data_IF_623698240177
#
_entry.id   IF_623698240177
#
_cell.length_a   1.000
_cell.length_b   1.000
_cell.length_c   1.000
_cell.angle_alpha   90.00
_cell.angle_beta   90.00
_cell.angle_gamma   90.00
#
_symmetry.space_group_name_H-M   'P 1'
#
loop_
_entity.id
_entity.type
_entity.pdbx_description
1 polymer ?
#
# COMPACT_ATOMS: atom_id res chain seq x y z
N UNK A 1 -14.30 10.15 25.19
CA UNK A 1 -13.95 9.41 26.38
C UNK A 1 -12.72 10.51 27.65
N UNK A 2 -12.52 11.63 26.35
CA UNK A 2 -12.05 12.62 27.34
C UNK A 2 -12.96 13.74 27.81
N UNK A 3 -13.95 13.97 27.17
CA UNK A 3 -15.07 14.47 27.87
C UNK A 3 -15.88 13.67 28.90
N UNK A 4 -15.27 12.56 28.81
CA UNK A 4 -16.17 11.54 30.27
C UNK A 4 -15.30 11.56 31.40
N UNK A 5 -14.10 11.94 31.33
CA UNK A 5 -12.82 12.06 32.48
C UNK A 5 -13.23 13.65 32.91
N UNK A 6 -13.22 14.83 31.97
CA UNK A 6 -13.64 16.02 32.40
C UNK A 6 -15.33 15.88 33.42
N UNK A 7 -16.50 15.72 32.91
CA UNK A 7 -17.39 15.02 33.50
C UNK A 7 -17.44 14.93 34.45
N UNK A 8 -16.42 14.08 35.31
CA UNK A 8 -16.33 13.40 36.16
C UNK A 8 -15.52 14.41 37.43
N UNK A 9 -14.79 15.28 36.75
CA UNK A 9 -14.40 16.62 37.55
C UNK A 9 -15.16 17.60 37.81
N UNK A 10 -15.61 18.34 36.34
CA UNK A 10 -16.61 19.13 36.54
C UNK A 10 -18.26 18.96 37.12
N UNK A 11 -18.43 18.13 36.95
CA UNK A 11 -20.06 17.50 37.16
C UNK A 11 -19.74 16.84 38.85
N UNK A 12 -18.92 16.08 38.93
CA UNK A 12 -18.98 15.79 39.98
C UNK A 12 -19.55 16.78 41.58
N UNK A 13 -19.33 18.16 41.05
CA UNK A 13 -19.43 18.88 42.14
C UNK A 13 -21.15 18.92 42.93
N UNK A 14 -21.48 18.31 44.48
CA UNK A 14 -22.27 18.75 44.92
C UNK A 14 -22.58 17.59 46.28
N UNK A 15 -23.26 17.94 47.08
CA UNK A 15 -23.68 17.28 48.02
C UNK A 15 -22.80 17.16 49.14
N UNK A 16 -21.38 18.51 49.16
CA UNK A 16 -20.46 18.46 50.12
C UNK A 16 -19.48 17.58 49.95
N UNK A 17 -19.30 16.85 49.05
CA UNK A 17 -18.40 15.90 48.46
C UNK A 17 -17.62 16.14 47.53
N UNK A 18 -16.22 15.89 48.14
CA UNK A 18 -14.98 16.20 47.01
C UNK A 18 -15.49 15.76 45.80
N UNK A 19 -14.76 16.01 44.34
CA UNK A 19 -15.12 15.58 43.29
C UNK A 19 -14.22 13.87 43.06
N UNK A 20 -14.61 13.19 42.33
CA UNK A 20 -14.49 12.11 41.92
C UNK A 20 -12.81 11.57 41.53
N UNK A 21 -12.00 12.33 42.23
CA UNK A 21 -10.55 12.00 41.65
C UNK A 21 -10.50 10.65 41.49
N UNK A 22 -10.81 9.57 42.32
CA UNK A 22 -10.38 8.17 41.47
C UNK A 22 -11.09 7.70 40.23
N UNK A 23 -12.00 8.21 39.87
CA UNK A 23 -12.77 8.08 38.59
C UNK A 23 -11.66 9.03 36.92
N UNK A 24 -11.84 10.12 37.59
CA UNK A 24 -10.81 10.38 36.68
C UNK A 24 -9.40 9.96 36.33
N UNK A 25 -8.13 9.80 37.86
CA UNK A 25 -7.28 9.00 37.68
C UNK A 25 -7.65 7.82 37.10
N UNK A 26 -8.66 7.24 37.09
CA UNK A 26 -8.65 6.01 36.93
C UNK A 26 -8.96 6.21 35.19
N UNK A 27 -9.98 6.67 34.88
CA UNK A 27 -10.18 6.80 33.13
C UNK A 27 -8.73 7.26 32.40
N UNK A 28 -8.21 8.38 33.16
CA UNK A 28 -6.82 8.75 32.34
C UNK A 28 -5.69 7.78 32.64
N UNK A 29 -5.29 7.05 33.70
CA UNK A 29 -4.53 5.97 33.62
C UNK A 29 -5.15 5.23 32.51
N UNK A 30 -6.42 4.58 32.12
CA UNK A 30 -6.80 3.60 31.62
C UNK A 30 -6.86 4.21 29.75
N UNK A 31 -6.78 5.50 29.81
CA UNK A 31 -6.11 6.08 28.17
C UNK A 31 -4.86 6.08 28.08
N UNK A 32 -4.33 6.37 28.86
CA UNK A 32 -2.97 6.25 29.01
C UNK A 32 -2.40 4.85 28.56
N UNK A 33 -2.26 4.04 29.44
CA UNK A 33 -2.42 2.25 29.39
C UNK A 33 -2.58 2.41 28.12
N UNK A 34 -4.13 2.50 26.99
CA UNK A 34 -4.79 1.95 25.90
C UNK A 34 -3.83 2.45 24.84
N UNK A 35 -3.08 4.60 25.35
CA UNK A 35 -2.34 4.75 23.92
C UNK A 35 -1.12 3.79 23.95
N UNK A 36 -0.52 3.81 25.08
CA UNK A 36 0.95 3.13 25.54
C UNK A 36 1.05 1.96 24.66
N UNK A 37 0.15 1.11 25.36
CA UNK A 37 0.13 -0.30 24.38
C UNK A 37 -0.05 -0.38 23.05
N UNK A 38 -0.96 0.70 22.67
CA UNK A 38 -1.36 0.84 21.07
C UNK A 38 -0.51 1.51 20.02
N UNK A 39 0.33 2.44 21.25
CA UNK A 39 1.34 2.71 19.86
C UNK A 39 2.57 2.00 19.77
N UNK A 40 2.73 1.25 21.41
CA UNK A 40 3.88 0.04 21.19
C UNK A 40 3.58 -0.71 20.05
N UNK A 41 2.60 -1.42 19.98
CA UNK A 41 1.64 -2.63 19.29
C UNK A 41 1.85 -2.16 17.54
N UNK A 42 1.36 -0.90 17.50
CA UNK A 42 1.22 -0.44 16.16
C UNK A 42 2.93 -0.12 15.62
N UNK A 43 3.39 0.25 16.38
CA UNK A 43 5.16 0.58 15.77
C UNK A 43 6.18 -0.46 15.77
N UNK A 44 5.55 -1.82 16.71
CA UNK A 44 6.30 -3.31 16.22
C UNK A 44 5.75 -3.58 14.86
N UNK A 45 4.20 -3.62 14.91
CA UNK A 45 3.62 -3.93 13.59
C UNK A 45 3.88 -2.99 12.25
N UNK A 46 3.99 -1.98 12.19
CA UNK A 46 4.59 -0.73 11.41
C UNK A 46 6.38 -1.23 10.60
N UNK A 47 6.41 -1.24 11.68
CA UNK A 47 8.27 -1.66 11.51
C UNK A 47 8.42 -3.01 10.27
N UNK A 48 7.54 -3.74 10.78
CA UNK A 48 7.56 -5.56 10.04
C UNK A 48 6.98 -5.04 8.50
N UNK A 49 6.11 -4.06 8.76
CA UNK A 49 5.60 -3.88 7.20
C UNK A 49 6.54 -2.88 6.30
N UNK A 50 6.83 -2.30 6.97
CA UNK A 50 8.28 -0.85 6.44
C UNK A 50 9.35 -2.19 6.06
N UNK A 51 9.89 -3.35 6.56
CA UNK A 51 10.74 -3.81 5.71
C UNK A 51 10.19 -5.17 4.95
N UNK A 52 8.84 -5.37 5.18
CA UNK A 52 8.18 -5.51 3.32
C UNK A 52 8.33 -4.66 2.55
N UNK A 53 7.76 -3.37 2.73
CA UNK A 53 7.68 -2.52 1.73
C UNK A 53 9.01 -2.00 1.03
N UNK A 54 10.31 -2.50 1.28
CA UNK A 54 11.24 -2.16 1.47
C UNK A 54 12.09 -3.69 0.04
N UNK A 55 11.30 -5.04 0.52
CA UNK A 55 11.71 -5.83 -0.10
C UNK A 55 10.60 -5.32 -1.91
N UNK A 56 9.84 -4.50 -1.91
CA UNK A 56 8.99 -3.73 -2.88
C UNK A 56 9.45 -2.88 -3.60
N UNK A 57 10.58 -2.46 -3.11
CA UNK A 57 10.98 -1.06 -3.66
C UNK A 57 11.27 -1.33 -5.09
N UNK A 58 11.38 -0.71 -5.93
CA UNK A 58 11.72 -0.72 -7.28
C UNK A 58 13.25 -0.63 -7.57
N UNK A 59 13.63 -1.35 -8.38
CA UNK A 59 15.10 -1.86 -8.77
C UNK A 59 14.92 -1.40 -9.95
N UNK A 60 16.47 -1.23 -10.25
CA UNK A 60 17.40 -0.36 -11.41
C UNK A 60 18.33 -0.80 -11.29
N UNK A 61 18.49 -1.26 -12.83
CA UNK A 61 19.88 -1.91 -13.11
C UNK A 61 20.54 -0.78 -13.80
N UNK A 62 21.91 -0.56 -13.37
CA UNK A 62 22.92 0.87 -13.48
C UNK A 62 24.18 0.13 -13.52
N UNK A 63 24.65 1.00 -14.48
CA UNK A 63 25.77 0.68 -14.78
C UNK A 63 27.05 1.80 -13.85
N UNK A 64 27.69 0.89 -13.35
CA UNK A 64 28.49 1.75 -12.40
C UNK A 64 30.29 1.00 -12.85
N UNK A 65 31.14 1.73 -12.32
CA UNK A 65 32.70 1.21 -12.79
C UNK A 65 33.08 -0.18 -14.05
N UNK A 66 31.81 0.39 -15.18
CA UNK A 66 31.85 -0.56 -16.44
C UNK A 66 31.09 -1.85 -15.90
N UNK A 67 30.36 -2.15 -15.07
CA UNK A 67 29.86 -3.54 -15.03
C UNK A 67 28.26 -2.74 -14.47
N UNK A 68 27.14 -3.82 -14.77
CA UNK A 68 26.25 -3.73 -14.62
C UNK A 68 25.85 -4.22 -13.54
N UNK A 69 25.03 -3.23 -12.39
CA UNK A 69 24.57 -3.88 -11.24
C UNK A 69 22.95 -3.50 -11.12
N UNK A 70 22.29 -4.22 -10.34
CA UNK A 70 20.55 -4.01 -9.81
C UNK A 70 20.92 -2.88 -8.10
N UNK A 71 20.66 -2.06 -8.02
CA UNK A 71 20.63 -0.90 -7.13
C UNK A 71 18.62 -0.57 -6.65
N UNK A 72 18.60 -0.06 -5.48
CA UNK A 72 17.62 0.61 -5.26
C UNK A 72 16.89 1.78 -6.11
N UNK A 73 16.07 1.88 -6.85
CA UNK A 73 15.91 2.74 -7.50
C UNK A 73 16.08 4.10 -6.61
N UNK A 74 15.90 4.34 -5.11
CA UNK A 74 16.53 5.47 -4.15
C UNK A 74 17.70 6.05 -3.81
N UNK A 75 18.68 4.89 -4.39
CA UNK A 75 19.74 5.21 -4.50
C UNK A 75 20.34 5.15 -6.29
N UNK A 76 19.38 5.67 -6.67
CA UNK A 76 19.88 6.46 -8.01
C UNK A 76 20.52 7.69 -8.13
N UNK A 77 21.29 8.38 -8.61
CA UNK A 77 22.10 9.38 -8.65
C UNK A 77 21.77 10.33 -10.06
N UNK A 78 21.84 11.68 -10.21
CA UNK A 78 21.57 11.81 -11.58
C UNK A 78 23.28 11.92 -12.36
N UNK A 79 23.42 11.35 -13.24
CA UNK A 79 24.61 11.38 -14.10
C UNK A 79 24.83 9.57 -13.90
N UNK A 80 24.26 8.64 -13.25
CA UNK A 80 24.26 7.09 -13.47
C UNK A 80 23.88 7.01 -15.14
N UNK A 81 24.25 6.08 -15.64
CA UNK A 81 23.87 5.25 -16.75
C UNK A 81 22.69 4.33 -16.50
N UNK A 82 21.71 3.67 -16.87
CA UNK A 82 20.71 2.89 -16.52
C UNK A 82 20.08 1.99 -17.37
N UNK A 83 19.99 0.87 -17.57
CA UNK A 83 19.76 -0.23 -18.68
C UNK A 83 18.00 -0.69 -18.33
N UNK A 84 17.64 -0.03 -19.69
CA UNK A 84 15.99 0.05 -19.80
C UNK A 84 15.78 -1.67 -20.69
N UNK A 85 14.79 -1.97 -20.29
CA UNK A 85 14.15 -3.60 -21.32
C UNK A 85 12.53 -3.43 -21.03
N UNK A 86 12.38 -4.38 -22.20
CA UNK A 86 10.63 -4.33 -22.36
C UNK A 86 10.32 -4.62 -21.06
N UNK A 87 9.24 -3.97 -20.56
CA UNK A 87 8.42 -4.24 -19.66
C UNK A 87 8.97 -3.57 -18.34
N UNK A 88 10.14 -2.67 -18.34
CA UNK A 88 10.43 -1.96 -17.35
C UNK A 88 9.73 -0.65 -16.64
N UNK A 89 9.45 -0.31 -15.78
CA UNK A 89 8.85 1.07 -15.39
C UNK A 89 10.30 1.78 -15.33
N UNK A 90 10.21 3.05 -15.74
CA UNK A 90 11.25 3.82 -15.81
C UNK A 90 11.80 4.59 -14.59
N UNK A 91 12.89 4.43 -13.55
CA UNK A 91 13.08 4.60 -12.67
C UNK A 91 13.01 6.31 -12.04
N UNK A 92 13.32 7.14 -13.34
CA UNK A 92 14.01 8.48 -13.47
C UNK A 92 13.93 9.05 -14.47
N UNK A 93 13.97 10.70 -14.30
CA UNK A 93 14.21 10.88 -15.33
C UNK A 93 15.36 10.97 -16.49
N UNK A 94 15.55 10.79 -17.74
CA UNK A 94 16.85 10.23 -18.08
C UNK A 94 16.70 10.96 -19.68
N UNK A 95 17.89 10.95 -20.30
CA UNK A 95 18.04 10.87 -21.79
C UNK A 95 18.80 9.88 -22.14
N UNK A 96 18.20 9.01 -23.79
CA UNK A 96 18.62 7.87 -24.51
C UNK A 96 20.20 8.13 -24.62
N UNK A 97 20.94 7.09 -24.36
CA UNK A 97 22.02 6.97 -24.99
C UNK A 97 22.68 6.27 -26.35
N UNK A 98 21.82 4.86 -25.82
CA UNK A 98 21.77 3.86 -26.79
C UNK A 98 20.65 2.98 -26.78
N UNK A 99 19.72 2.82 -28.47
CA UNK A 99 19.19 1.81 -28.42
C UNK A 99 18.95 0.90 -29.59
N UNK A 100 18.87 -0.26 -29.24
CA UNK A 100 18.70 -1.70 -29.83
C UNK A 100 17.29 -1.36 -30.96
N UNK A 101 17.46 -1.19 -31.84
CA UNK A 101 16.06 -0.69 -32.47
C UNK A 101 14.75 -0.02 -32.21
N UNK A 102 13.50 -0.26 -32.57
CA UNK A 102 13.00 0.81 -32.17
C UNK A 102 12.37 0.91 -30.87
N UNK A 103 12.58 2.25 -29.87
CA UNK A 103 12.13 2.17 -28.73
C UNK A 103 11.22 2.67 -28.53
N UNK A 104 9.76 2.12 -28.03
CA UNK A 104 8.83 2.61 -27.86
C UNK A 104 8.52 2.93 -26.30
N UNK A 105 8.09 4.15 -25.63
CA UNK A 105 7.56 3.94 -24.02
C UNK A 105 6.33 4.89 -24.28
N UNK A 106 5.39 4.33 -23.20
CA UNK A 106 4.33 4.05 -22.86
C UNK A 106 4.17 5.80 -21.57
N UNK A 107 3.73 6.91 -22.00
CA UNK A 107 3.70 7.77 -21.32
C UNK A 107 2.56 8.06 -20.97
N UNK A 108 1.23 7.01 -20.79
CA UNK A 108 -0.29 7.48 -20.39
C UNK A 108 -0.54 7.71 -19.46
N UNK A 109 0.65 7.16 -18.16
CA UNK A 109 0.65 7.86 -16.69
C UNK A 109 0.90 9.40 -16.88
N UNK A 110 1.20 9.90 -17.32
CA UNK A 110 1.92 11.59 -17.42
C UNK A 110 1.38 12.55 -18.52
N UNK A 111 1.34 11.63 -19.38
CA UNK A 111 0.72 12.53 -20.89
C UNK A 111 -0.90 12.36 -20.69
N UNK A 112 -1.92 11.31 -20.54
CA UNK A 112 -3.14 10.86 -20.73
C UNK A 112 -3.03 10.25 -22.20
N UNK A 113 -2.17 10.64 -22.76
CA UNK A 113 -2.68 9.54 -24.71
C UNK A 113 -2.13 8.42 -23.94
N UNK A 114 -2.26 7.41 -24.86
CA UNK A 114 -2.81 6.04 -24.03
C UNK A 114 -1.72 5.14 -25.86
N UNK A 115 -1.68 6.23 -26.51
CA UNK A 115 -0.37 5.64 -27.18
C UNK A 115 0.78 6.07 -27.17
N UNK A 116 1.91 4.42 -27.29
CA UNK A 116 3.25 4.73 -26.81
C UNK A 116 4.22 5.61 -27.89
N UNK A 117 4.84 6.22 -27.54
CA UNK A 117 6.00 7.12 -28.15
C UNK A 117 6.94 6.54 -28.19
N UNK A 118 7.38 6.43 -29.60
CA UNK A 118 8.68 6.24 -30.54
C UNK A 118 9.88 7.01 -30.07
N UNK A 119 10.60 6.79 -29.60
CA UNK A 119 11.89 7.21 -28.78
C UNK A 119 13.48 7.25 -29.46
N UNK A 120 14.00 8.33 -30.11
CA UNK A 120 15.26 8.17 -30.62
C UNK A 120 16.50 8.39 -29.67
N UNK A 121 17.22 7.95 -29.80
CA UNK A 121 19.21 8.73 -29.17
C UNK A 121 18.93 9.63 -29.50
N UNK A 122 19.31 10.46 -27.99
CA UNK A 122 18.77 11.85 -27.32
C UNK A 122 17.90 12.42 -27.00
N UNK A 123 16.59 11.32 -27.05
CA UNK A 123 15.26 11.77 -26.37
C UNK A 123 15.37 11.98 -25.26
N UNK A 124 14.14 12.46 -24.81
CA UNK A 124 14.05 12.71 -23.21
C UNK A 124 12.99 11.50 -22.64
N UNK A 125 13.07 10.53 -21.64
CA UNK A 125 12.46 10.07 -20.90
C UNK A 125 12.32 10.40 -19.57
N UNK A 126 10.36 9.96 -18.79
CA UNK A 126 10.12 10.38 -18.00
C UNK A 126 9.84 9.27 -16.97
N UNK A 127 10.62 9.50 -15.40
CA UNK A 127 9.90 8.48 -14.20
C UNK A 127 8.39 8.56 -14.46
N UNK A 128 8.48 6.88 -14.63
CA UNK A 128 6.90 6.63 -14.29
C UNK A 128 6.24 6.00 -15.57
N UNK A 129 7.20 6.51 -16.65
CA UNK A 129 6.55 5.43 -17.93
C UNK A 129 7.27 4.04 -18.67
N UNK A 130 6.53 3.26 -19.09
CA UNK A 130 6.61 2.09 -19.04
C UNK A 130 7.35 1.76 -20.14
N UNK A 131 8.46 0.91 -20.73
CA UNK A 131 8.78 0.54 -22.03
C UNK A 131 8.21 -0.60 -22.51
N UNK A 132 7.38 0.01 -23.92
CA UNK A 132 6.35 -1.28 -24.56
C UNK A 132 6.99 -2.09 -25.54
N UNK A 133 8.32 -1.38 -25.94
CA UNK A 133 9.00 -2.23 -27.24
C UNK A 133 10.64 -1.71 -27.37
N UNK A 134 11.76 -2.86 -27.43
CA UNK A 134 12.97 -2.39 -27.27
C UNK A 134 13.70 -2.12 -26.50
N UNK A 135 15.20 -2.11 -26.39
CA UNK A 135 15.95 -2.18 -25.32
C UNK A 135 16.64 -1.04 -25.47
N UNK A 136 17.01 -0.06 -24.68
CA UNK A 136 17.83 1.03 -24.47
C UNK A 136 18.95 1.47 -23.10
N UNK A 137 19.65 1.94 -23.29
CA UNK A 137 20.72 2.14 -21.95
C UNK A 137 19.86 4.09 -21.85
N UNK A 138 20.26 4.53 -21.22
CA UNK A 138 19.79 6.51 -20.97
C UNK A 138 20.51 6.88 -19.69
N UNK A 139 21.13 7.62 -20.13
CA UNK A 139 21.93 8.90 -18.47
C UNK A 139 20.24 9.45 -17.67
N UNK A 140 20.89 9.40 -16.48
CA UNK A 140 19.82 9.93 -15.24
C UNK A 140 20.39 11.14 -15.46
N UNK A 141 19.08 12.23 -15.69
CA UNK A 141 19.19 13.43 -15.58
C UNK A 141 18.50 14.31 -14.15
N UNK A 142 17.50 13.36 -14.15
CA UNK A 142 16.89 14.10 -12.64
C UNK A 142 15.89 12.94 -11.70
N UNK A 143 15.90 12.88 -10.24
CA UNK A 143 15.46 11.66 -9.45
C UNK A 143 14.57 12.25 -8.54
N UNK A 144 13.68 11.45 -8.27
CA UNK A 144 12.80 11.55 -6.75
C UNK A 144 11.92 12.56 -6.99
N UNK A 145 12.18 13.95 -6.12
CA UNK A 145 10.71 15.32 -6.19
C UNK A 145 11.52 15.72 -7.57
N UNK A 146 12.19 15.60 -8.11
CA UNK A 146 12.97 16.87 -9.19
C UNK A 146 12.48 15.86 -10.64
N UNK A 147 12.28 14.73 -10.66
CA UNK A 147 11.43 14.61 -11.99
C UNK A 147 10.37 15.17 -12.24
N UNK A 148 9.94 15.02 -13.94
CA UNK A 148 8.34 15.61 -14.18
C UNK A 148 7.45 15.00 -13.45
N UNK A 149 7.39 13.75 -13.17
CA UNK A 149 6.30 13.04 -12.69
C UNK A 149 6.40 13.44 -11.15
N UNK A 150 7.02 13.62 -10.07
CA UNK A 150 7.43 13.96 -8.58
C UNK A 150 7.43 15.99 -8.67
N UNK A 151 7.08 16.52 -9.57
CA UNK A 151 7.11 17.83 -9.42
C UNK A 151 5.43 17.82 -9.63
N UNK A 152 5.15 17.39 -10.92
CA UNK A 152 3.57 16.97 -10.82
C UNK A 152 2.89 16.81 -9.55
N UNK A 153 2.79 15.93 -9.09
CA UNK A 153 2.91 14.66 -7.76
C UNK A 153 2.90 15.88 -6.73
N UNK A 154 3.91 16.76 -6.37
CA UNK A 154 3.99 17.64 -5.46
C UNK A 154 2.93 19.00 -5.92
N UNK A 155 2.71 19.45 -6.76
CA UNK A 155 1.31 20.36 -7.35
C UNK A 155 -0.19 19.76 -6.79
N UNK A 156 0.04 18.25 -6.97
CA UNK A 156 -1.27 17.37 -7.04
C UNK A 156 -1.06 17.15 -5.54
N UNK A 157 -0.43 17.61 -4.27
CA UNK A 157 -0.10 16.88 -3.11
C UNK A 157 -1.28 17.23 -2.36
N UNK A 158 -2.35 17.07 -2.44
CA UNK A 158 -3.66 17.27 -1.55
C UNK A 158 -4.73 15.94 -2.01
N UNK A 159 -4.91 15.60 -3.27
CA UNK A 159 -5.57 14.57 -3.65
C UNK A 159 -5.60 13.11 -3.57
N UNK A 160 -6.48 12.98 -2.33
CA UNK A 160 -6.82 11.49 -2.27
C UNK A 160 -5.87 10.68 -1.19
N UNK A 161 -5.70 10.88 -0.05
CA UNK A 161 -6.23 10.04 1.12
C UNK A 161 -7.84 9.26 1.12
N UNK A 162 -7.62 8.49 -0.17
CA UNK A 162 -9.37 7.69 -0.10
C UNK A 162 -9.14 6.73 1.22
N UNK A 163 -10.15 7.21 2.20
CA UNK A 163 -10.43 7.03 3.55
C UNK A 163 -10.87 5.52 3.02
N UNK A 164 -9.76 4.20 3.43
CA UNK A 164 -10.30 3.21 3.40
C UNK A 164 -11.55 2.68 3.45
N UNK A 165 -12.19 1.52 3.09
CA UNK A 165 -13.76 0.98 3.24
C UNK A 165 -13.83 0.81 4.75
N UNK A 166 -12.58 -0.03 4.96
CA UNK A 166 -12.75 -0.34 6.81
C UNK A 166 -12.82 0.84 7.56
N UNK A 167 -12.13 2.11 7.27
CA UNK A 167 -12.20 3.27 8.36
C UNK A 167 -13.87 3.87 7.88
N UNK A 168 -14.21 3.83 6.85
CA UNK A 168 -15.54 4.29 6.91
C UNK A 168 -16.76 3.49 8.04
N UNK A 169 -16.71 2.21 7.62
CA UNK A 169 -17.18 1.52 8.43
C UNK A 169 -17.26 1.69 9.96
N UNK A 170 -15.23 1.98 10.32
CA UNK A 170 -15.21 2.11 11.79
C UNK A 170 -15.86 3.63 12.53
N UNK A 171 -16.29 4.56 11.57
CA UNK A 171 -16.71 5.26 11.46
C UNK A 171 -18.27 5.28 12.03
N UNK A 172 -19.03 4.71 11.10
CA UNK A 172 -20.59 3.94 11.15
C UNK A 172 -20.71 2.95 12.42
N UNK A 173 -19.75 2.72 13.24
CA UNK A 173 -19.36 2.20 14.16
C UNK A 173 -20.01 2.85 15.28
N UNK A 174 -18.26 3.68 15.23
CA UNK A 174 -18.40 4.65 16.13
C UNK A 174 -19.42 5.59 16.36
N UNK A 175 -20.00 5.81 15.36
CA UNK A 175 -21.18 6.79 15.27
C UNK A 175 -22.34 6.23 15.80
N UNK A 176 -22.71 5.06 15.37
CA UNK A 176 -23.89 4.15 15.96
C UNK A 176 -23.54 4.22 17.64
N UNK A 177 -22.62 3.85 18.28
CA UNK A 177 -22.00 3.76 19.41
C UNK A 177 -22.13 4.79 20.29
N UNK A 178 -22.10 6.13 19.61
CA UNK A 178 -21.98 7.51 20.20
C UNK A 178 -23.79 7.95 20.47
N UNK A 179 -24.28 7.47 19.09
CA UNK A 179 -25.77 7.80 19.19
C UNK A 179 -26.38 6.97 20.35
N UNK A 180 -26.12 5.72 20.15
CA UNK A 180 -27.19 4.95 21.21
C UNK A 180 -26.45 5.72 22.72
N UNK A 181 -25.30 5.81 22.47
CA UNK A 181 -25.16 6.38 24.27
C UNK A 181 -25.90 7.59 24.41
N UNK A 182 -25.84 8.42 23.95
CA UNK A 182 -26.85 9.83 23.17
C UNK A 182 -28.07 9.63 23.91
N UNK A 183 -28.69 8.86 23.02
CA UNK A 183 -30.09 8.35 23.52
C UNK A 183 -29.91 7.58 25.14
N UNK A 184 -29.92 7.28 25.15
CA UNK A 184 -29.56 6.17 27.12
C UNK A 184 -29.42 7.67 27.74
N UNK A 185 -28.28 8.40 27.40
CA UNK A 185 -28.00 9.16 28.42
C UNK A 185 -29.33 10.46 28.33
N UNK A 186 -30.05 10.74 27.33
CA UNK A 186 -31.31 11.50 27.18
C UNK A 186 -32.13 10.90 27.64
N UNK A 187 -32.71 9.91 27.55
CA UNK A 187 -33.73 8.83 28.25
C UNK A 187 -33.51 8.80 29.57
N UNK A 188 -32.60 8.43 30.22
CA UNK A 188 -31.91 8.41 31.61
C UNK A 188 -32.34 9.95 32.53
N UNK A 189 -31.58 11.07 31.78
CA UNK A 189 -32.32 12.39 32.00
C UNK A 189 -33.74 12.59 32.05
N UNK A 190 -34.24 12.09 31.21
CA UNK A 190 -36.14 12.49 31.35
C UNK A 190 -36.80 11.57 31.94
N UNK A 191 -36.19 10.44 32.46
CA UNK A 191 -37.06 9.24 33.16
C UNK A 191 -36.50 9.36 34.43
N UNK A 192 -35.60 9.31 35.07
CA UNK A 192 -34.82 9.40 36.49
C UNK A 192 -34.80 10.84 37.17
N UNK A 193 -34.86 11.83 36.68
CA UNK A 193 -34.79 13.19 37.27
C UNK A 193 -36.70 13.44 37.51
N UNK A 194 -37.44 13.69 36.75
CA UNK A 194 -38.58 14.03 36.94
C UNK A 194 -39.81 13.18 37.76
N UNK A 195 -39.11 11.57 36.79
CA UNK A 195 -40.46 10.00 37.96
C UNK A 195 -39.73 9.62 38.84
N UNK A 196 -38.87 9.60 39.54
CA UNK A 196 -38.03 9.31 40.30
C UNK A 196 -37.32 9.98 41.40
N UNK A 197 -37.85 11.17 41.23
CA UNK A 197 -36.60 12.54 41.79
C UNK A 197 -35.28 12.03 42.45
N UNK A 198 -34.55 11.49 41.28
CA UNK A 198 -33.36 10.69 41.82
C UNK A 198 -31.76 11.60 42.08
N UNK A 199 -31.44 11.48 43.45
CA UNK A 199 -29.89 12.35 43.18
C UNK A 199 -29.22 12.75 42.31
N UNK A 200 -29.07 13.88 41.75
CA UNK A 200 -27.78 14.53 40.68
C UNK A 200 -26.81 13.34 41.16
N UNK A 201 -26.22 13.13 41.73
CA UNK A 201 -24.58 12.51 41.95
C UNK A 201 -25.00 11.16 41.61
N UNK A 202 -25.81 10.41 41.75
CA UNK A 202 -26.12 9.05 41.17
C UNK A 202 -26.39 8.92 39.93
N UNK A 203 -27.19 10.00 39.52
CA UNK A 203 -27.52 10.02 37.83
C UNK A 203 -26.11 10.06 37.07
N UNK A 204 -25.17 11.12 37.69
CA UNK A 204 -23.85 11.18 36.75
C UNK A 204 -22.84 10.11 36.87
N UNK A 205 -23.01 9.59 38.42
CA UNK A 205 -22.32 7.65 38.12
C UNK A 205 -22.94 7.49 37.03
N UNK A 206 -23.83 6.63 37.09
CA UNK A 206 -24.60 6.17 35.89
C UNK A 206 -24.31 6.41 34.21
N UNK A 207 -24.42 7.77 33.84
CA UNK A 207 -23.89 8.33 33.06
C UNK A 207 -22.52 7.59 32.49
N UNK A 208 -21.31 8.19 33.86
CA UNK A 208 -20.10 7.84 33.70
C UNK A 208 -20.25 6.55 33.25
N UNK A 209 -20.27 5.75 34.26
CA UNK A 209 -20.64 4.36 33.41
C UNK A 209 -21.02 3.93 32.27
N UNK A 210 -21.90 4.25 31.68
CA UNK A 210 -22.23 4.56 30.25
C UNK A 210 -21.07 4.81 29.42
N UNK A 211 -20.57 5.86 29.69
CA UNK A 211 -19.82 6.68 28.63
C UNK A 211 -18.52 5.83 28.82
N UNK A 212 -17.75 5.12 30.14
CA UNK A 212 -16.50 4.66 30.21
C UNK A 212 -16.81 2.85 29.19
N UNK A 213 -18.28 2.53 29.68
CA UNK A 213 -18.20 1.19 28.90
C UNK A 213 -18.63 1.15 27.51
N UNK A 214 -19.37 2.29 26.95
CA UNK A 214 -20.06 2.22 25.56
C UNK A 214 -19.05 2.90 24.50
N UNK A 215 -17.80 3.49 24.40
CA UNK A 215 -16.89 3.81 23.64
C UNK A 215 -16.09 2.70 23.62
N UNK A 216 -15.88 2.23 22.14
CA UNK A 216 -15.06 1.17 21.88
C UNK A 216 -13.31 2.12 21.34
N UNK A 217 -12.82 2.02 22.00
CA UNK A 217 -11.79 3.13 21.88
C UNK A 217 -10.65 2.16 21.49
N UNK A 218 -10.57 0.62 21.96
CA UNK A 218 -9.16 -0.08 21.24
C UNK A 218 -9.81 -0.24 19.82
N UNK A 219 -10.79 -0.34 19.48
CA UNK A 219 -11.21 -1.12 18.17
C UNK A 219 -10.70 -0.63 16.68
N UNK A 220 -10.19 0.88 16.33
CA UNK A 220 -9.13 0.82 15.55
C UNK A 220 -8.00 0.62 15.95
N UNK A 221 -7.04 0.78 16.83
CA UNK A 221 -6.34 -0.11 17.10
C UNK A 221 -6.16 -1.41 16.60
N UNK A 222 -7.09 -2.33 17.22
CA UNK A 222 -7.39 -3.62 17.19
C UNK A 222 -6.98 -3.89 15.76
N UNK A 223 -7.92 -3.05 14.86
CA UNK A 223 -7.96 -3.28 13.77
C UNK A 223 -6.41 -2.86 12.89
N UNK A 224 -6.21 -2.19 13.11
CA UNK A 224 -4.77 -1.63 12.37
C UNK A 224 -3.89 -2.60 12.91
N UNK A 225 -3.91 -3.16 13.61
CA UNK A 225 -2.49 -4.72 14.20
C UNK A 225 -2.83 -5.94 13.75
N UNK A 226 -4.52 -5.67 13.47
CA UNK A 226 -4.89 -7.01 12.97
C UNK A 226 -4.32 -6.92 11.95
N UNK A 227 -4.40 -6.19 10.88
CA UNK A 227 -3.90 -5.67 9.28
C UNK A 227 -2.67 -6.15 9.43
N UNK A 228 -2.02 -5.35 10.18
CA UNK A 228 -0.18 -5.15 9.94
C UNK A 228 -0.02 -7.07 10.06
N UNK A 229 -0.44 -7.37 11.38
CA UNK A 229 -0.30 -8.80 11.43
C UNK A 229 -0.49 -10.02 10.69
N UNK A 230 -1.67 -9.57 10.28
CA UNK A 230 -2.21 -10.23 8.72
C UNK A 230 -0.97 -10.05 7.04
N UNK A 231 -0.90 -8.83 6.95
CA UNK A 231 0.19 -8.76 6.16
C UNK A 231 1.80 -9.44 6.24
N UNK A 232 1.79 -9.32 7.44
CA UNK A 232 3.17 -10.09 8.20
C UNK A 232 3.22 -11.45 7.60
N UNK A 233 2.37 -12.13 8.37
CA UNK A 233 1.76 -13.44 7.87
C UNK A 233 1.62 -14.30 6.11
N UNK A 234 0.85 -13.06 5.66
CA UNK A 234 0.74 -13.39 3.89
C UNK A 234 2.03 -13.74 3.38
N UNK A 235 2.86 -11.98 3.61
CA UNK A 235 4.29 -12.25 4.00
C UNK A 235 5.12 -13.53 3.80
N UNK A 236 5.48 -14.58 5.13
CA UNK A 236 5.52 -15.85 5.02
C UNK A 236 5.30 -16.65 4.06
N UNK A 237 4.05 -16.49 3.04
CA UNK A 237 3.74 -17.39 2.33
C UNK A 237 3.91 -16.77 1.20
N UNK A 238 5.17 -16.46 1.01
CA UNK A 238 5.43 -15.17 -0.27
C UNK A 238 4.53 -14.56 -0.98
N UNK A 239 3.55 -13.94 -0.47
CA UNK A 239 2.20 -13.43 -0.90
C UNK A 239 3.12 -11.88 0.08
N UNK A 240 3.05 -10.99 -0.89
CA UNK A 240 3.61 -9.59 -0.72
C UNK A 240 2.71 -8.62 -0.70
N UNK A 241 1.96 -7.80 0.55
CA UNK A 241 0.86 -6.88 0.18
C UNK A 241 0.98 -5.26 0.58
N UNK A 242 0.80 -4.79 -1.19
CA UNK A 242 1.10 -3.69 -0.99
C UNK A 242 0.75 -2.53 -0.22
N UNK A 243 -0.50 -2.88 0.33
CA UNK A 243 -1.54 -1.87 0.67
C UNK A 243 -2.13 -2.59 1.48
N UNK A 244 -2.01 -1.96 2.91
CA UNK A 244 -2.61 -2.71 4.20
C UNK A 244 -4.41 -3.21 3.97
N UNK A 245 -5.33 -1.79 2.74
CA UNK A 245 -6.44 -2.41 2.93
C UNK A 245 -6.64 -3.25 1.95
N UNK A 246 -5.69 -4.34 0.98
CA UNK A 246 -5.80 -5.16 0.20
C UNK A 246 -5.97 -6.27 0.74
N UNK A 247 -5.46 -6.33 1.98
CA UNK A 247 -6.31 -7.94 2.41
C UNK A 247 -8.01 -7.64 2.94
N UNK A 248 -8.97 -6.37 3.19
CA UNK A 248 -10.18 -6.58 2.97
C UNK A 248 -10.35 -6.53 1.29
N UNK A 249 -9.65 -6.24 0.66
CA UNK A 249 -10.69 -6.27 -1.02
C UNK A 249 -9.94 -7.44 -1.06
N UNK A 250 -8.90 -8.96 -0.58
CA UNK A 250 -8.90 -9.88 -1.02
C UNK A 250 -9.94 -11.28 -0.13
N UNK A 251 -10.52 -10.69 0.70
CA UNK A 251 -11.50 -11.20 1.46
C UNK A 251 -12.90 -11.47 1.21
N UNK A 252 -12.99 -10.20 0.57
CA UNK A 252 -14.34 -9.79 -0.26
C UNK A 252 -14.42 -10.41 -1.32
N UNK A 253 -13.15 -11.16 -1.98
CA UNK A 253 -13.16 -11.69 -3.91
C UNK A 253 -14.06 -13.05 -3.50
N UNK A 254 -14.78 -12.55 -4.65
CA UNK A 254 -15.76 -13.81 -5.12
C UNK A 254 -15.27 -14.99 -6.35
N UNK A 255 -14.39 -13.85 -7.43
CA UNK A 255 -13.97 -13.99 -8.60
C UNK A 255 -12.64 -13.61 -8.46
N UNK A 256 -12.26 -15.21 -9.24
CA UNK A 256 -10.09 -14.39 -9.22
C UNK A 256 -10.43 -14.65 -10.65
N UNK A 257 -9.61 -13.84 -11.52
CA UNK A 257 -9.33 -13.72 -12.86
C UNK A 257 -7.70 -14.08 -12.73
N UNK A 258 -7.19 -15.24 -13.18
CA UNK A 258 -5.84 -15.68 -12.98
C UNK A 258 -5.04 -15.32 -14.93
N UNK A 259 -4.05 -15.03 -14.95
CA UNK A 259 -3.53 -14.81 -16.48
C UNK A 259 -2.97 -16.41 -15.91
N UNK A 260 -2.84 -16.90 -17.21
CA UNK A 260 -2.28 -18.52 -17.44
C UNK A 260 -1.14 -18.84 -17.66
N UNK A 261 -0.11 -17.16 -18.51
CA UNK A 261 1.27 -17.70 -18.46
C UNK A 261 1.78 -16.93 -17.18
N UNK A 262 2.79 -17.82 -16.94
CA UNK A 262 3.47 -17.16 -15.70
C UNK A 262 2.86 -17.52 -14.57
N UNK A 263 1.90 -17.53 -13.91
CA UNK A 263 0.68 -17.68 -12.81
C UNK A 263 0.35 -19.43 -12.62
N UNK A 264 -0.36 -19.95 -14.14
CA UNK A 264 -1.02 -21.00 -13.99
C UNK A 264 0.25 -22.29 -14.21
N UNK A 265 1.05 -21.61 -15.59
CA UNK A 265 1.50 -22.36 -16.28
C UNK A 265 3.41 -22.12 -15.33
N UNK A 266 3.95 -23.11 -16.00
CA UNK A 266 5.83 -22.96 -15.67
C UNK A 266 6.26 -22.19 -16.34
N UNK A 267 5.87 -21.65 -17.40
CA UNK A 267 6.41 -20.45 -18.04
C UNK A 267 7.48 -21.06 -18.75
N UNK A 268 7.66 -23.05 -19.21
CA UNK A 268 9.31 -23.40 -20.04
C UNK A 268 7.73 -24.31 -20.92
N UNK A 269 8.48 -23.56 -22.28
CA UNK A 269 7.83 -24.08 -23.30
C UNK A 269 8.60 -25.66 -24.11
N UNK A 270 8.01 -26.43 -24.03
CA UNK A 270 8.51 -27.68 -24.34
C UNK A 270 7.96 -28.10 -25.50
N UNK A 271 9.06 -27.91 -26.64
CA UNK A 271 8.55 -28.35 -27.79
C UNK A 271 8.92 -30.03 -28.34
N UNK A 272 7.34 -30.61 -28.90
CA UNK A 272 7.20 -32.17 -28.97
C UNK A 272 7.91 -32.34 -30.51
N UNK A 273 9.40 -33.23 -30.16
CA UNK A 273 9.84 -33.24 -31.49
C UNK A 273 9.14 -33.73 -32.43
N UNK A 274 7.99 -34.99 -32.72
CA UNK A 274 7.37 -35.13 -33.82
C UNK A 274 6.20 -34.43 -34.29
N UNK A 275 5.70 -33.39 -33.28
CA UNK A 275 4.79 -32.17 -33.72
C UNK A 275 5.26 -31.33 -35.00
N UNK A 276 6.83 -31.36 -35.19
CA UNK A 276 7.60 -30.16 -35.86
C UNK A 276 6.68 -30.46 -37.57
N UNK A 277 6.78 -29.49 -38.00
CA UNK A 277 6.12 -29.69 -39.73
C UNK A 277 7.43 -28.57 -40.39
N UNK A 278 7.84 -29.14 -41.55
CA UNK A 278 8.92 -28.66 -42.48
C UNK A 278 8.32 -28.10 -43.71
N UNK A 279 8.51 -26.78 -43.77
CA UNK A 279 7.91 -26.41 -45.44
C UNK A 279 8.93 -26.36 -46.39
N UNK A 280 9.91 -26.74 -45.96
CA UNK A 280 11.44 -26.63 -46.55
C UNK A 280 11.62 -28.13 -47.00
N UNK A 281 11.91 -28.73 -48.74
CA UNK A 281 12.45 -29.78 -48.68
C UNK A 281 13.71 -30.02 -47.76
N UNK A 282 14.59 -29.36 -47.75
CA UNK A 282 16.12 -29.84 -47.16
C UNK A 282 16.43 -29.17 -45.83
N UNK A 283 15.38 -29.38 -45.33
CA UNK A 283 15.80 -28.85 -43.75
C UNK A 283 15.06 -30.05 -43.09
N UNK A 284 16.06 -30.50 -41.94
CA UNK A 284 15.39 -31.77 -40.67
C UNK A 284 14.69 -30.93 -39.84
N UNK A 285 14.16 -31.67 -39.07
CA UNK A 285 13.45 -31.09 -37.60
C UNK A 285 14.38 -30.58 -36.50
N UNK A 286 15.87 -30.99 -36.89
CA UNK A 286 16.48 -30.82 -35.68
C UNK A 286 17.45 -29.39 -36.43
N UNK A 287 17.18 -29.15 -37.84
CA UNK A 287 18.02 -27.80 -38.10
C UNK A 287 17.36 -26.69 -38.10
N UNK A 288 15.62 -27.07 -38.05
CA UNK A 288 14.72 -25.93 -37.52
C UNK A 288 14.83 -25.67 -35.94
N UNK A 289 15.06 -26.40 -34.83
CA UNK A 289 15.24 -26.11 -33.58
C UNK A 289 16.98 -25.54 -33.31
N UNK A 290 17.49 -25.58 -34.16
CA UNK A 290 19.04 -24.96 -34.82
C UNK A 290 18.70 -23.91 -34.68
N UNK A 291 17.95 -23.12 -35.76
CA UNK A 291 17.77 -21.90 -36.27
C UNK A 291 17.01 -21.65 -35.19
N UNK A 292 16.32 -21.66 -34.73
CA UNK A 292 15.59 -21.35 -33.55
C UNK A 292 16.56 -20.83 -32.54
N UNK A 293 17.25 -21.79 -32.08
CA UNK A 293 18.25 -21.32 -31.38
C UNK A 293 19.51 -20.46 -31.17
N UNK A 294 19.69 -20.26 -32.86
CA UNK A 294 20.59 -19.12 -33.34
C UNK A 294 19.91 -18.10 -33.34
N UNK A 295 18.46 -17.86 -33.06
CA UNK A 295 17.96 -16.94 -33.39
C UNK A 295 17.50 -16.05 -31.81
N UNK A 296 18.07 -17.05 -31.07
CA UNK A 296 17.73 -16.61 -29.67
C UNK A 296 18.98 -16.21 -28.93
N UNK A 297 18.53 -14.95 -27.85
CA UNK A 297 19.94 -14.48 -27.39
C UNK A 297 20.39 -15.39 -25.96
N UNK A 298 21.71 -15.52 -25.69
CA UNK A 298 22.50 -16.10 -24.84
C UNK A 298 22.02 -15.38 -23.60
N UNK A 299 22.42 -14.08 -23.71
CA UNK A 299 22.27 -13.05 -22.22
C UNK A 299 20.73 -12.83 -22.00
N UNK A 300 19.77 -13.13 -22.40
CA UNK A 300 18.29 -12.80 -21.99
C UNK A 300 17.64 -14.49 -21.88
N UNK A 301 17.71 -14.60 -20.97
CA UNK A 301 16.46 -16.50 -20.56
C UNK A 301 15.51 -15.53 -20.97
N UNK A 302 14.73 -14.92 -21.87
CA UNK A 302 13.11 -15.05 -22.08
C UNK A 302 12.98 -17.03 -21.82
N UNK A 303 11.84 -17.26 -21.16
CA UNK A 303 11.77 -17.71 -20.78
C UNK A 303 11.01 -18.68 -22.12
N UNK A 304 12.24 -19.76 -22.70
CA UNK A 304 11.90 -20.31 -23.85
C UNK A 304 12.26 -22.39 -22.87
#
# INVERSE_FOLDING_TARGET
>A
MEAAAIVAIVLSNGEGKPPDWPDFVGITLLLLANSVIGFIEQRKAGNAVKELMKSLAPEANVKRDGKWKTIDAADLVPGDIIGIKLGDVIPADGRLITSQGSVSIDQAAITGESLPVTKEVQDEIFSGSTCKQGEAEALVIGTGLNTFFGRAAKLVGGAHNEIGHLQTVLKKIGNFCICSIAIFVVTEIFVMYPGFRYNYRRGISNILVLLIGGIPIAMPTVLSITLAIGAKELSKHKAIVTHVTAIEELAAVTILCSDKTGTLTLNKLEIDKPTIKQYAVDISPDDVIRYAAYACRLDNQDAM
#
